data_IF_458568965212
#
_entry.id   IF_458568965212
#
_cell.length_a   1.000
_cell.length_b   1.000
_cell.length_c   1.000
_cell.angle_alpha   90.00
_cell.angle_beta   90.00
_cell.angle_gamma   90.00
#
_symmetry.space_group_name_H-M   'P 1'
#
loop_
_entity.id
_entity.type
_entity.pdbx_description
1 polymer ?
#
# COMPACT_ATOMS: atom_id res chain seq x y z
N UNK A 1 -3.86 1.15 -11.91
CA UNK A 1 -3.91 0.77 -10.38
C UNK A 1 -4.83 0.63 -9.27
N UNK A 2 -4.90 -0.19 -8.67
CA UNK A 2 -5.67 -0.49 -7.46
C UNK A 2 -5.67 -0.57 -6.07
N UNK A 3 -6.26 0.31 -5.76
CA UNK A 3 -5.81 0.71 -4.34
C UNK A 3 -6.93 0.44 -3.46
N UNK A 4 -7.03 -0.16 -2.52
CA UNK A 4 -7.72 -0.43 -1.44
C UNK A 4 -7.31 0.19 -0.32
N UNK A 5 -8.25 0.93 0.14
CA UNK A 5 -8.22 1.87 1.24
C UNK A 5 -8.51 1.21 2.51
N UNK A 6 -8.24 1.34 3.74
CA UNK A 6 -8.28 0.95 4.84
C UNK A 6 -10.08 0.94 5.99
N UNK A 7 -9.99 0.38 6.68
CA UNK A 7 -10.80 0.76 7.72
C UNK A 7 -11.73 -0.68 8.37
N UNK A 8 -11.63 -1.94 7.50
CA UNK A 8 -11.74 -3.23 8.14
C UNK A 8 -10.43 -4.09 7.49
N UNK A 9 -10.66 -5.00 8.38
CA UNK A 9 -10.09 -6.45 7.77
C UNK A 9 -11.04 -7.12 7.16
N UNK A 10 -12.52 -7.42 7.37
CA UNK A 10 -13.30 -7.98 6.90
C UNK A 10 -13.03 -8.02 5.13
N UNK A 11 -12.07 -7.07 4.63
CA UNK A 11 -11.73 -7.33 3.58
C UNK A 11 -11.36 -8.50 2.55
N UNK A 12 -10.61 -9.08 3.97
CA UNK A 12 -10.02 -10.30 3.40
C UNK A 12 -10.78 -11.50 2.81
N UNK A 13 -12.44 -11.19 3.97
CA UNK A 13 -13.36 -12.18 3.31
C UNK A 13 -14.13 -11.62 1.78
N UNK A 14 -13.69 -10.80 1.02
CA UNK A 14 -14.59 -10.87 0.59
C UNK A 14 -13.82 -11.07 -1.55
N UNK A 15 -14.22 -12.20 -1.45
CA UNK A 15 -13.69 -13.07 -2.52
C UNK A 15 -13.51 -12.25 -4.16
N UNK A 16 -14.10 -11.56 -4.32
CA UNK A 16 -14.53 -10.83 -5.29
C UNK A 16 -12.66 -9.79 -5.63
N UNK A 17 -12.84 -9.18 -4.24
CA UNK A 17 -11.47 -8.46 -4.41
C UNK A 17 -10.79 -9.19 -4.12
N UNK A 18 -9.98 -10.20 -3.56
CA UNK A 18 -9.12 -11.23 -3.14
C UNK A 18 -8.76 -11.66 -4.44
N UNK A 19 -9.28 -12.22 -5.97
CA UNK A 19 -9.82 -12.74 -6.80
C UNK A 19 -9.15 -11.29 -7.60
N UNK A 20 -9.54 -9.73 -8.04
CA UNK A 20 -9.10 -9.17 -8.66
C UNK A 20 -7.58 -8.51 -8.26
N UNK A 21 -7.31 -8.98 -6.90
CA UNK A 21 -5.80 -8.60 -6.45
C UNK A 21 -5.17 -9.35 -6.94
N UNK A 22 -5.20 -10.19 -7.24
CA UNK A 22 -4.74 -11.72 -7.63
C UNK A 22 -4.19 -11.38 -9.09
N UNK A 23 -5.23 -11.04 -9.70
CA UNK A 23 -4.95 -10.54 -11.15
C UNK A 23 -4.50 -9.40 -11.28
N UNK A 24 -4.61 -8.31 -10.61
CA UNK A 24 -4.06 -7.50 -10.95
C UNK A 24 -2.36 -8.24 -10.75
N UNK A 25 -1.91 -8.77 -9.47
CA UNK A 25 -0.82 -9.14 -9.42
C UNK A 25 -0.28 -9.49 -10.06
N UNK A 26 -0.93 -10.73 -10.82
CA UNK A 26 -0.46 -11.81 -12.23
C UNK A 26 -0.03 -10.95 -13.60
N UNK A 27 -0.71 -9.69 -13.64
CA UNK A 27 -0.03 -9.31 -15.09
C UNK A 27 0.55 -7.99 -14.50
N UNK A 28 0.90 -7.54 -12.99
CA UNK A 28 1.83 -7.25 -12.64
C UNK A 28 1.64 -5.41 -13.05
N UNK A 29 -0.04 -5.43 -12.82
CA UNK A 29 -0.40 -4.32 -12.55
C UNK A 29 -0.26 -3.80 -10.93
N UNK A 30 0.21 -2.28 -10.79
CA UNK A 30 0.25 -1.39 -9.44
C UNK A 30 -0.76 -1.82 -8.44
N UNK A 31 -0.31 -2.05 -7.60
CA UNK A 31 -0.76 -2.44 -6.27
C UNK A 31 -0.92 -1.29 -4.94
N UNK A 32 -1.68 -0.92 -4.77
CA UNK A 32 -1.73 -0.50 -3.48
C UNK A 32 -2.76 -0.62 -2.36
N UNK A 33 -2.14 -0.40 -1.07
CA UNK A 33 -2.90 -0.78 0.23
C UNK A 33 -2.55 -0.11 1.54
N UNK A 34 -3.31 0.39 2.03
CA UNK A 34 -3.17 1.45 3.86
C UNK A 34 -3.83 0.49 4.84
N UNK A 35 -3.02 0.80 6.06
CA UNK A 35 -3.59 0.21 6.69
C UNK A 35 -3.85 -0.96 7.58
N UNK A 36 -5.66 -1.46 7.36
CA UNK A 36 -6.06 -2.44 7.57
C UNK A 36 -5.93 -3.55 5.91
N UNK A 37 -6.16 -2.75 5.08
CA UNK A 37 -6.35 -2.91 4.11
C UNK A 37 -5.20 -4.09 3.05
N UNK A 38 -3.77 -3.88 3.42
CA UNK A 38 -2.61 -4.49 2.86
C UNK A 38 -2.77 -6.19 3.62
N UNK A 39 -3.69 -6.63 4.36
CA UNK A 39 -4.07 -7.92 4.75
C UNK A 39 -4.93 -8.51 3.85
N UNK A 40 -5.16 -7.80 3.06
CA UNK A 40 -6.37 -8.20 1.86
C UNK A 40 -5.08 -8.89 0.72
N UNK A 41 -3.65 -8.36 0.50
CA UNK A 41 -2.66 -8.65 0.04
C UNK A 41 -2.21 -9.91 0.48
N UNK A 42 -1.66 -9.82 2.28
CA UNK A 42 -1.98 -11.07 2.64
C UNK A 42 -2.31 -12.45 2.65
N UNK A 43 -3.66 -12.38 2.66
CA UNK A 43 -4.75 -13.10 1.76
C UNK A 43 -4.82 -14.13 1.11
N UNK A 44 -4.39 -13.00 -0.32
CA UNK A 44 -4.24 -13.01 -1.92
C UNK A 44 -3.10 -14.25 -2.51
N UNK A 45 -2.22 -13.71 -0.91
CA UNK A 45 -1.06 -14.88 -1.19
C UNK A 45 0.10 -14.10 -1.84
N UNK A 46 0.21 -12.72 -2.36
CA UNK A 46 0.82 -11.95 -3.59
C UNK A 46 2.35 -11.22 -2.39
N UNK A 47 2.04 -11.15 -1.21
CA UNK A 47 3.03 -10.64 -0.44
C UNK A 47 4.05 -11.67 -0.10
N UNK A 48 4.63 -12.94 -0.47
CA UNK A 48 5.86 -13.76 -0.58
C UNK A 48 6.56 -12.77 -0.43
N UNK A 49 8.01 -12.98 0.26
CA UNK A 49 9.20 -12.10 -0.35
C UNK A 49 9.22 -10.95 -0.12
N UNK A 50 7.84 -10.33 -0.30
CA UNK A 50 7.85 -8.95 -0.38
C UNK A 50 8.15 -7.98 0.65
N UNK A 51 8.61 -6.84 0.64
CA UNK A 51 8.37 -5.96 2.00
C UNK A 51 7.30 -5.07 2.14
N UNK A 52 6.43 -5.09 3.23
CA UNK A 52 4.85 -4.47 3.48
C UNK A 52 4.75 -4.10 4.67
N UNK A 53 4.12 -3.05 4.98
CA UNK A 53 3.90 -2.49 6.17
C UNK A 53 2.13 -2.78 6.16
N UNK A 54 1.98 -2.38 7.46
CA UNK A 54 0.54 -2.31 7.92
C UNK A 54 -0.02 -1.87 8.92
N UNK A 55 -1.28 -1.14 9.39
CA UNK A 55 -1.52 -0.74 10.99
C UNK A 55 -0.66 -1.43 11.43
N UNK A 56 -0.15 -1.20 12.69
CA UNK A 56 0.76 -1.68 13.87
C UNK A 56 -0.11 -2.50 14.27
N UNK A 57 0.31 -4.05 14.60
CA UNK A 57 -0.16 -5.10 15.37
C UNK A 57 -1.06 -6.08 14.21
N UNK A 58 -1.10 -5.52 13.21
CA UNK A 58 -1.74 -6.11 12.17
C UNK A 58 -0.84 -7.08 11.44
N UNK A 59 0.43 -6.72 11.54
CA UNK A 59 1.45 -7.86 10.73
C UNK A 59 1.75 -9.56 10.72
N UNK A 60 0.83 -10.11 10.87
CA UNK A 60 0.33 -11.14 11.50
C UNK A 60 -0.62 -11.61 10.03
N UNK A 61 -1.26 -11.02 9.41
CA UNK A 61 -2.17 -10.86 8.46
C UNK A 61 -0.79 -10.53 7.03
N UNK A 62 0.10 -10.36 7.00
CA UNK A 62 0.66 -9.84 6.15
C UNK A 62 1.59 -11.41 5.53
N UNK A 63 0.75 -12.21 5.23
CA UNK A 63 1.07 -13.72 5.42
C UNK A 63 2.52 -14.20 4.26
N UNK A 64 3.63 -14.39 4.72
CA UNK A 64 5.23 -14.62 3.67
C UNK A 64 6.20 -13.30 3.72
N UNK A 65 5.12 -11.68 3.89
CA UNK A 65 5.83 -10.84 3.75
C UNK A 65 7.31 -10.55 4.71
N UNK A 66 8.04 -9.93 4.42
CA UNK A 66 9.12 -8.76 5.48
C UNK A 66 8.65 -7.83 5.69
N UNK A 67 8.15 -7.60 6.73
CA UNK A 67 7.70 -6.28 7.52
C UNK A 67 8.88 -5.13 7.55
N UNK A 68 8.38 -4.14 7.04
CA UNK A 68 8.98 -3.04 6.94
C UNK A 68 9.24 -2.19 7.96
N UNK A 69 10.19 -1.28 7.78
CA UNK A 69 10.29 -0.39 8.88
C UNK A 69 10.05 0.88 8.52
N UNK A 70 9.90 1.44 6.87
CA UNK A 70 9.11 2.72 6.57
C UNK A 70 7.64 2.70 7.09
N UNK A 71 7.44 4.35 6.52
CA UNK A 71 5.78 4.05 7.06
C UNK A 71 5.27 3.79 5.55
N UNK A 72 5.85 3.81 4.95
CA UNK A 72 5.29 3.99 3.16
C UNK A 72 6.53 2.50 2.52
N UNK A 73 5.87 1.23 2.06
CA UNK A 73 7.07 0.71 1.16
C UNK A 73 6.71 0.61 -0.15
N UNK A 74 7.57 0.75 -0.84
CA UNK A 74 6.88 -0.60 -2.01
C UNK A 74 8.21 -1.26 -2.67
N UNK A 75 7.86 -2.46 -2.47
CA UNK A 75 8.72 -3.85 -3.50
C UNK A 75 8.01 -4.13 -4.64
N UNK A 76 8.88 -3.64 -6.03
CA UNK A 76 8.26 -4.10 -6.98
C UNK A 76 6.94 -2.86 -7.47
N UNK A 77 5.91 -3.64 -7.97
CA UNK A 77 4.60 -2.85 -7.86
C UNK A 77 3.52 -3.13 -7.29
N UNK A 78 3.95 -3.74 -5.75
CA UNK A 78 3.03 -3.04 -4.34
C UNK A 78 3.73 -2.47 -3.88
N UNK A 79 2.43 -1.30 -3.13
CA UNK A 79 3.00 -0.27 -2.05
C UNK A 79 1.49 -0.44 -1.16
N UNK A 80 2.46 -0.70 -0.11
CA UNK A 80 1.81 -0.58 1.23
C UNK A 80 2.34 0.59 2.16
N UNK A 81 1.17 0.92 2.96
CA UNK A 81 1.20 1.96 4.22
C UNK A 81 0.76 1.60 5.18
N UNK A 82 1.08 2.52 6.47
CA UNK A 82 1.07 1.90 8.06
C UNK A 82 -0.69 2.33 8.79
N UNK A 83 -0.66 3.46 8.21
CA UNK A 83 -2.03 4.00 8.90
C UNK A 83 -2.70 5.89 8.36
N UNK A 84 -3.60 5.69 8.91
CA UNK A 84 -4.11 7.38 8.46
C UNK A 84 -3.38 8.73 8.62
N UNK A 85 -2.75 8.82 9.23
CA UNK A 85 -1.50 9.90 9.76
C UNK A 85 -0.87 9.89 8.36
N UNK A 86 -0.19 8.63 7.97
CA UNK A 86 0.35 8.94 6.75
C UNK A 86 0.20 9.08 5.43
N UNK A 87 -1.52 8.89 5.09
CA UNK A 87 -2.13 9.14 4.43
C UNK A 87 -1.59 9.93 2.95
N UNK A 88 -1.07 11.09 3.51
CA UNK A 88 -0.47 12.11 2.59
C UNK A 88 0.99 11.29 1.61
N UNK A 89 1.70 10.67 2.63
CA UNK A 89 2.73 10.05 1.83
C UNK A 89 2.78 9.20 0.96
N UNK A 90 1.65 8.47 1.46
CA UNK A 90 1.28 7.15 0.79
C UNK A 90 0.47 7.82 -0.68
N UNK A 91 0.10 8.30 -0.99
CA UNK A 91 -0.75 9.18 -1.79
C UNK A 91 0.53 9.94 -2.92
N UNK A 92 1.52 10.40 -2.15
CA UNK A 92 2.36 10.82 -3.04
C UNK A 92 3.18 10.17 -3.32
N UNK A 93 3.57 8.88 -2.93
CA UNK A 93 4.45 7.51 -3.51
C UNK A 93 3.63 7.27 -4.39
N UNK A 94 2.06 6.80 -4.18
CA UNK A 94 1.37 6.49 -5.79
C UNK A 94 1.81 7.35 -7.02
N UNK A 95 1.26 9.16 -6.49
CA UNK A 95 1.63 10.20 -7.56
C UNK A 95 2.77 9.74 -7.98
N UNK A 96 3.91 9.34 -7.42
CA UNK A 96 5.14 9.20 -8.02
C UNK A 96 5.70 8.31 -8.92
N UNK A 97 4.93 6.90 -8.58
CA UNK A 97 4.77 5.84 -9.10
C UNK A 97 3.98 6.29 -10.62
N UNK A 98 3.11 7.14 -11.02
CA UNK A 98 2.21 7.32 -11.93
C UNK A 98 2.64 8.11 -12.95
N UNK A 99 3.04 9.57 -12.21
CA UNK A 99 3.45 10.58 -13.07
C UNK A 99 5.21 11.00 -13.02
N UNK A 100 5.37 10.48 -11.99
CA UNK A 100 7.72 10.75 -11.84
C UNK A 100 6.98 11.54 -10.59
N UNK A 101 8.35 11.54 -10.21
CA UNK A 101 8.68 12.32 -8.93
C UNK A 101 8.86 14.10 -9.33
N UNK A 102 9.13 14.19 -10.26
CA UNK A 102 8.60 15.85 -10.47
C UNK A 102 7.33 16.20 -9.94
N UNK A 103 6.69 15.39 -10.46
CA UNK A 103 4.83 15.54 -10.37
C UNK A 103 4.65 15.26 -8.36
N UNK A 104 5.27 14.23 -8.03
CA UNK A 104 4.96 14.46 -6.57
C UNK A 104 5.46 15.77 -5.92
N UNK A 105 6.48 15.84 -6.29
CA UNK A 105 7.31 17.51 -5.56
C UNK A 105 6.45 18.36 -5.38
N UNK A 106 5.98 19.25 -6.59
CA UNK A 106 5.42 19.68 -6.82
C UNK A 106 3.99 19.85 -6.12
N UNK A 107 3.27 18.70 -5.71
CA UNK A 107 2.16 18.25 -5.16
C UNK A 107 2.62 18.22 -3.55
N UNK A 108 3.37 17.97 -3.23
CA UNK A 108 3.79 17.58 -1.91
C UNK A 108 4.53 19.64 -1.34
N UNK A 109 4.98 20.65 -2.06
CA UNK A 109 5.15 21.85 -1.79
C UNK A 109 3.94 22.35 -1.54
N UNK A 110 2.84 22.61 -2.74
CA UNK A 110 1.56 22.76 -2.25
C UNK A 110 0.47 22.22 -1.30
N UNK A 111 0.90 20.97 -0.67
CA UNK A 111 0.34 20.97 0.41
C UNK A 111 0.70 21.22 1.65
N UNK A 112 2.37 21.94 1.80
CA UNK A 112 3.12 22.48 2.78
C UNK A 112 3.74 21.22 3.20
N UNK A 113 3.57 20.24 2.72
CA UNK A 113 4.30 18.66 3.34
C UNK A 113 5.81 18.77 4.15
N UNK A 114 6.59 19.47 3.68
CA UNK A 114 7.97 20.45 4.27
C UNK A 114 7.92 21.04 5.42
N UNK A 115 6.77 21.56 5.94
CA UNK A 115 6.88 22.40 6.90
C UNK A 115 6.51 21.06 8.31
N UNK A 116 6.55 19.61 8.50
CA UNK A 116 5.59 18.67 8.77
C UNK A 116 6.70 18.06 8.97
N UNK A 117 7.88 17.88 8.43
CA UNK A 117 8.92 16.97 8.02
C UNK A 117 10.11 17.52 9.17
#
# INVERSE_FOLDING_TARGET
MLVVPGGTIAYTEHAGLVELVKRYNAEKKPLAAICAAPAVFGKAGILEGKRAVCYPGMESYLTGAVVGSEIVETDGHITTAKGPAVTPFFALRLLELLKGKEAAEAVAKAFLIPLIR
#
